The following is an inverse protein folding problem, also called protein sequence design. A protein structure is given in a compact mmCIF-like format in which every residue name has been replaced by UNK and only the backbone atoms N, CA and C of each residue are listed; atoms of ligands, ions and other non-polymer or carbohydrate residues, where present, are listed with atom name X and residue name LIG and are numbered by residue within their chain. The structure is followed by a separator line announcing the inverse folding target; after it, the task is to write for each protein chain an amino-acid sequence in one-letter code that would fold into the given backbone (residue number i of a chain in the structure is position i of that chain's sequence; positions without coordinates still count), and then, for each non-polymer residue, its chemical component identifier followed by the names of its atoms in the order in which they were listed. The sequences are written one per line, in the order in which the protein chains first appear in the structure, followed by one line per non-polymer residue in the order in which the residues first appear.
data_IF_466174273882
#
_entry.id   IF_466174273882
#
_cell.length_a   1.000
_cell.length_b   1.000
_cell.length_c   1.000
_cell.angle_alpha   90.00
_cell.angle_beta   90.00
_cell.angle_gamma   90.00
#
_symmetry.space_group_name_H-M   'P 1'
#
loop_
_entity.id
_entity.type
_entity.pdbx_description
1 polymer ?
#
# COMPACT_ATOMS: atom_id res chain seq x y z
N UNK A 1 -16.11 24.79 39.83
CA UNK A 1 -16.71 24.66 38.38
C UNK A 1 -15.86 24.38 36.84
N UNK A 2 -14.18 24.60 37.36
CA UNK A 2 -13.03 24.56 36.33
C UNK A 2 -12.79 23.09 36.11
N UNK A 3 -12.84 22.02 36.93
CA UNK A 3 -12.29 20.76 36.71
C UNK A 3 -12.98 19.93 36.16
N UNK A 4 -14.70 20.03 36.62
CA UNK A 4 -15.47 18.93 35.47
C UNK A 4 -15.59 19.86 33.90
N UNK A 5 -15.35 21.04 33.62
CA UNK A 5 -15.26 21.29 32.14
C UNK A 5 -14.12 20.62 31.27
N UNK A 6 -12.86 20.46 32.11
CA UNK A 6 -11.57 19.99 31.80
C UNK A 6 -11.61 18.39 31.65
N UNK A 7 -12.36 17.75 32.90
CA UNK A 7 -12.63 16.26 32.49
C UNK A 7 -13.73 15.85 31.60
N UNK A 8 -14.20 16.85 31.30
CA UNK A 8 -16.06 16.33 30.55
C UNK A 8 -15.00 16.74 28.70
N UNK A 9 -14.33 17.16 28.82
CA UNK A 9 -13.16 17.77 27.79
C UNK A 9 -12.22 16.53 27.01
N UNK A 10 -11.76 16.05 28.03
CA UNK A 10 -10.37 15.20 28.25
C UNK A 10 -11.54 14.04 27.85
N UNK A 11 -12.47 13.78 28.43
CA UNK A 11 -13.69 12.28 28.04
C UNK A 11 -14.08 12.42 26.83
N UNK A 12 -14.11 13.53 26.03
CA UNK A 12 -14.77 13.68 24.83
C UNK A 12 -13.45 13.85 23.69
N UNK A 13 -12.63 14.31 24.12
CA UNK A 13 -11.58 14.02 23.45
C UNK A 13 -10.64 12.33 23.09
N UNK A 14 -10.57 11.36 24.32
CA UNK A 14 -10.48 10.17 24.63
C UNK A 14 -11.33 9.60 23.62
N UNK A 15 -12.70 9.92 23.40
CA UNK A 15 -13.49 9.16 22.94
C UNK A 15 -13.56 9.26 21.39
N UNK A 16 -13.11 10.65 20.81
CA UNK A 16 -13.18 10.98 19.86
C UNK A 16 -12.08 10.22 19.42
N UNK A 17 -10.72 10.26 19.76
CA UNK A 17 -9.70 9.72 19.74
C UNK A 17 -9.82 7.83 19.44
N UNK A 18 -11.12 7.55 20.37
CA UNK A 18 -11.16 5.72 20.24
C UNK A 18 -11.89 5.47 18.74
N UNK A 19 -12.76 6.48 18.06
CA UNK A 19 -13.81 6.55 17.09
C UNK A 19 -12.75 6.42 15.98
N UNK A 20 -11.43 7.07 15.58
CA UNK A 20 -10.70 7.12 14.56
C UNK A 20 -10.35 6.00 14.32
N UNK A 21 -10.37 5.59 12.46
CA UNK A 21 -10.13 4.13 12.35
C UNK A 21 -8.62 4.24 12.02
N UNK A 22 -8.33 3.18 12.98
CA UNK A 22 -6.91 2.18 13.07
C UNK A 22 -6.73 1.56 11.40
N UNK A 23 -5.87 2.58 10.87
CA UNK A 23 -5.11 2.28 9.89
C UNK A 23 -3.62 1.70 9.52
N UNK A 24 -3.94 0.56 9.28
CA UNK A 24 -2.18 -0.11 9.02
C UNK A 24 -1.65 -0.23 7.71
N UNK A 25 -0.40 -0.24 7.58
CA UNK A 25 0.25 -0.15 6.50
C UNK A 25 1.83 -1.02 6.52
N UNK A 26 1.19 -2.24 5.89
CA UNK A 26 1.92 -3.72 5.65
C UNK A 26 2.95 -3.44 4.40
N UNK A 27 4.57 -2.43 4.40
CA UNK A 27 4.87 -3.13 3.56
C UNK A 27 5.85 -4.11 3.57
N UNK A 28 5.73 -4.89 2.18
CA UNK A 28 5.82 -6.45 2.12
C UNK A 28 7.04 -6.68 1.53
N UNK A 29 8.19 -7.74 1.92
CA UNK A 29 9.74 -7.77 1.13
C UNK A 29 10.17 -5.92 0.72
N UNK A 30 11.16 -6.25 -0.57
CA UNK A 30 12.32 -5.30 -0.31
C UNK A 30 11.62 -3.66 -1.26
N UNK A 31 10.80 -4.25 -2.51
CA UNK A 31 9.92 -2.94 -2.80
C UNK A 31 9.39 -2.56 -1.48
N UNK A 32 7.89 -3.12 -0.89
CA UNK A 32 7.34 -2.89 -0.25
C UNK A 32 7.84 -2.41 1.41
N UNK A 33 9.43 -2.62 1.63
CA UNK A 33 9.86 -1.73 2.56
C UNK A 33 10.16 -0.29 2.35
N UNK A 34 10.93 -0.73 0.65
CA UNK A 34 11.11 0.80 0.49
C UNK A 34 10.12 1.69 0.42
N UNK A 35 8.88 1.72 0.31
CA UNK A 35 7.84 2.14 -0.13
C UNK A 35 7.64 2.72 1.58
N UNK A 36 7.53 2.00 1.92
CA UNK A 36 6.96 2.28 3.76
C UNK A 36 8.14 3.25 4.92
N UNK A 37 9.72 2.69 3.81
CA UNK A 37 10.11 3.81 4.43
C UNK A 37 10.10 5.54 4.05
N UNK A 38 9.99 5.27 3.23
CA UNK A 38 9.55 6.72 2.14
C UNK A 38 8.51 7.29 2.95
N UNK A 39 7.01 6.63 3.61
CA UNK A 39 6.11 7.11 3.98
C UNK A 39 6.77 7.34 5.33
N UNK A 40 7.62 7.08 5.98
CA UNK A 40 8.22 7.36 7.50
C UNK A 40 8.72 8.17 7.27
N UNK A 41 9.54 8.70 6.33
CA UNK A 41 10.27 9.95 6.11
C UNK A 41 9.54 11.22 5.77
N UNK A 42 8.22 11.46 4.71
CA UNK A 42 7.27 12.16 4.78
C UNK A 42 6.48 12.18 5.86
N UNK A 43 6.71 11.26 6.68
CA UNK A 43 5.76 11.37 8.14
C UNK A 43 4.73 10.99 8.16
N UNK A 44 3.93 10.70 7.16
CA UNK A 44 2.49 9.85 7.50
C UNK A 44 2.30 9.17 9.02
N UNK A 45 3.08 8.53 9.59
CA UNK A 45 3.45 7.81 10.87
C UNK A 45 3.65 8.43 12.10
N UNK A 46 3.20 9.90 11.93
CA UNK A 46 3.27 10.53 12.88
C UNK A 46 1.67 10.99 13.28
N UNK A 47 0.70 10.22 12.69
CA UNK A 47 -0.79 10.33 12.83
C UNK A 47 -0.75 9.00 13.29
N UNK A 48 -1.24 9.30 14.45
CA UNK A 48 -1.45 8.30 15.64
C UNK A 48 -2.20 6.79 15.22
N UNK A 49 -2.88 7.04 14.36
CA UNK A 49 -4.15 6.34 13.62
C UNK A 49 -3.10 5.54 12.49
N UNK A 50 -2.29 5.98 11.74
CA UNK A 50 -1.45 5.15 11.30
C UNK A 50 -0.50 4.59 11.58
N UNK A 51 0.11 3.53 11.14
CA UNK A 51 1.06 2.30 11.90
C UNK A 51 1.53 1.65 10.76
N UNK A 52 2.48 1.97 10.43
CA UNK A 52 3.45 1.33 9.65
C UNK A 52 4.16 -0.30 10.04
N UNK A 53 4.78 -1.03 9.28
CA UNK A 53 5.49 -2.51 9.25
C UNK A 53 5.91 -2.88 8.35
N UNK A 54 7.42 -2.91 8.45
CA UNK A 54 8.31 -3.45 7.77
C UNK A 54 8.13 -5.09 7.64
N UNK A 55 8.15 -5.66 6.23
CA UNK A 55 7.79 -7.12 6.63
C UNK A 55 8.88 -7.77 5.47
N UNK A 56 9.63 -8.90 6.17
CA UNK A 56 10.46 -9.16 5.03
C UNK A 56 11.27 -10.02 5.78
N UNK A 57 11.12 -11.56 4.53
CA UNK A 57 12.25 -12.65 4.73
C UNK A 57 14.08 -12.16 4.49
N UNK A 58 14.24 -11.01 4.52
CA UNK A 58 15.73 -9.98 4.55
C UNK A 58 15.97 -9.92 5.59
N UNK A 59 16.69 -10.44 6.40
CA UNK A 59 17.08 -9.88 7.91
C UNK A 59 17.98 -7.99 7.70
N UNK A 60 18.65 -7.92 6.68
CA UNK A 60 19.63 -6.79 6.67
C UNK A 60 18.59 -5.81 5.62
N UNK A 61 17.73 -6.00 4.75
CA UNK A 61 16.40 -5.31 4.89
C UNK A 61 15.70 -4.52 5.56
N UNK A 62 15.60 -5.51 6.37
CA UNK A 62 14.82 -4.94 7.81
C UNK A 62 15.66 -4.37 8.60
N UNK A 63 16.73 -4.67 8.75
CA UNK A 63 18.11 -3.26 10.09
C UNK A 63 18.32 -1.96 9.69
N UNK A 64 18.13 -2.03 8.26
CA UNK A 64 18.21 -0.77 7.31
C UNK A 64 16.96 0.39 7.24
N UNK A 65 15.87 -0.57 7.54
CA UNK A 65 14.44 0.59 7.67
C UNK A 65 14.45 1.16 8.85
N UNK A 66 13.54 2.11 9.14
CA UNK A 66 14.15 2.96 10.15
C UNK A 66 13.11 3.22 11.04
N UNK A 67 11.69 2.12 10.76
CA UNK A 67 10.62 2.00 11.41
C UNK A 67 11.34 1.33 12.66
N UNK A 68 10.30 1.18 13.89
CA UNK A 68 10.25 0.66 14.97
C UNK A 68 9.81 -1.09 14.93
N UNK A 69 8.30 -0.68 14.06
CA UNK A 69 7.63 -1.84 13.93
C UNK A 69 8.21 -3.08 12.71
N UNK A 70 9.00 -3.81 12.73
CA UNK A 70 9.78 -4.75 11.88
C UNK A 70 9.65 -6.10 12.20
N UNK A 71 9.10 -6.99 10.96
CA UNK A 71 8.58 -8.30 10.67
C UNK A 71 9.35 -8.94 10.52
N UNK A 72 10.08 -10.04 10.89
CA UNK A 72 11.11 -11.11 9.69
C UNK A 72 10.82 -12.33 10.11
N UNK A 73 10.15 -12.56 8.39
CA UNK A 73 9.21 -13.53 8.44
C UNK A 73 10.19 -14.63 7.81
N UNK A 74 9.90 -16.27 8.28
CA UNK A 74 10.58 -17.25 7.43
C UNK A 74 11.80 -17.68 8.50
N UNK A 75 11.10 -18.41 9.43
CA UNK A 75 12.78 -18.68 9.97
C UNK A 75 13.35 -19.60 9.22
N UNK A 76 13.28 -20.92 8.22
CA UNK A 76 13.73 -21.16 7.66
C UNK A 76 14.56 -20.83 6.51
N UNK A 77 14.91 -19.70 6.05
CA UNK A 77 15.17 -18.79 5.26
C UNK A 77 15.98 -17.84 5.40
N UNK A 78 16.16 -18.54 6.88
CA UNK A 78 17.16 -17.84 8.22
C UNK A 78 18.04 -15.66 7.68
N UNK A 79 16.79 -15.61 7.39
CA UNK A 79 16.95 -13.94 7.06
C UNK A 79 17.73 -13.64 5.83
N UNK A 80 17.86 -14.76 4.70
CA UNK A 80 18.62 -15.08 3.35
C UNK A 80 17.58 -14.37 2.48
N UNK A 81 16.30 -13.86 2.31
CA UNK A 81 15.06 -13.74 1.55
C UNK A 81 14.63 -15.04 0.87
N UNK A 82 13.96 -14.45 0.07
CA UNK A 82 13.01 -15.70 -0.42
C UNK A 82 13.58 -16.07 -1.78
N UNK A 83 14.67 -15.29 -2.11
CA UNK A 83 15.38 -15.51 -3.65
C UNK A 83 14.90 -15.68 -5.04
N UNK A 84 13.53 -14.43 -5.25
CA UNK A 84 13.07 -14.61 -5.75
C UNK A 84 11.54 -15.53 -6.60
N UNK A 85 11.85 -16.14 -5.47
CA UNK A 85 10.48 -17.44 -5.36
C UNK A 85 9.53 -17.21 -4.12
N UNK A 86 8.32 -16.65 -5.20
CA UNK A 86 6.92 -16.04 -4.46
C UNK A 86 6.85 -17.60 -3.39
N UNK A 87 6.65 -19.02 -3.64
CA UNK A 87 6.41 -19.80 -3.39
C UNK A 87 7.02 -20.48 -2.08
N UNK A 88 8.36 -19.48 -1.80
CA UNK A 88 9.52 -19.49 -0.66
C UNK A 88 8.38 -18.34 0.37
N UNK A 89 8.43 -17.42 -0.31
CA UNK A 89 7.88 -16.37 0.11
C UNK A 89 6.58 -16.47 1.13
N UNK A 90 5.54 -17.61 0.24
CA UNK A 90 3.94 -17.89 0.79
C UNK A 90 4.78 -18.21 2.25
N UNK A 91 5.07 -19.71 1.96
CA UNK A 91 6.01 -20.29 3.01
C UNK A 91 6.64 -20.33 4.29
N UNK A 92 7.24 -18.66 4.03
CA UNK A 92 7.62 -17.80 4.73
C UNK A 92 6.90 -16.97 5.82
N UNK A 93 5.70 -16.60 4.66
CA UNK A 93 4.43 -16.14 5.63
C UNK A 93 3.43 -17.26 6.71
N UNK A 94 3.62 -18.67 6.18
CA UNK A 94 2.81 -19.59 6.59
C UNK A 94 4.21 -19.91 8.03
N UNK A 95 5.04 -19.76 7.95
CA UNK A 95 5.71 -20.45 9.24
C UNK A 95 5.32 -18.95 10.24
N UNK A 96 5.53 -17.61 9.84
CA UNK A 96 4.97 -16.84 10.90
C UNK A 96 3.84 -16.17 11.08
N UNK A 97 2.78 -16.72 10.85
CA UNK A 97 1.56 -16.71 10.93
C UNK A 97 1.09 -15.92 12.31
N UNK A 98 1.77 -16.91 13.34
CA UNK A 98 1.65 -15.93 14.91
C UNK A 98 2.06 -15.31 15.29
N UNK A 99 3.29 -14.28 14.32
CA UNK A 99 3.28 -13.18 14.46
C UNK A 99 3.29 -11.97 13.50
N UNK A 100 2.39 -12.06 12.59
CA UNK A 100 2.10 -11.74 10.95
C UNK A 100 0.29 -11.41 11.91
N UNK A 101 -0.71 -12.20 12.26
CA UNK A 101 -2.06 -12.46 13.07
C UNK A 101 -1.62 -11.56 14.51
N UNK A 102 -1.14 -11.35 15.01
CA UNK A 102 -0.68 -10.43 16.27
C UNK A 102 -0.46 -8.72 15.35
N UNK A 103 -0.18 -8.16 14.29
CA UNK A 103 0.10 -7.30 13.81
C UNK A 103 -0.64 -6.16 13.03
N UNK A 104 -1.97 -8.01 12.44
CA UNK A 104 -2.83 -7.55 11.92
C UNK A 104 -4.42 -7.50 12.77
N UNK A 105 -3.92 -7.58 13.95
CA UNK A 105 -5.33 -7.76 14.61
C UNK A 105 -5.44 -5.98 15.51
N UNK A 106 -7.21 -6.26 15.47
CA UNK A 106 -7.12 -4.88 15.41
C UNK A 106 -7.03 -3.83 14.49
N UNK A 107 -7.49 -4.18 13.44
CA UNK A 107 -6.99 -3.10 12.00
C UNK A 107 -8.22 -2.99 11.63
N UNK A 108 -8.39 -1.84 11.19
CA UNK A 108 -9.74 -1.50 10.49
C UNK A 108 -9.26 -1.44 8.97
N UNK A 109 -8.79 -0.44 8.94
CA UNK A 109 -7.90 -1.02 7.36
C UNK A 109 -6.79 -0.93 7.06
N UNK A 110 -6.32 -1.96 6.00
CA UNK A 110 -5.33 -2.84 5.73
C UNK A 110 -4.60 -2.11 4.65
N UNK A 111 -3.29 -1.66 4.80
CA UNK A 111 -3.26 -1.61 3.32
C UNK A 111 -1.89 -1.95 2.91
N UNK A 112 -1.96 -2.92 2.02
CA UNK A 112 -0.83 -4.19 1.79
C UNK A 112 0.18 -3.53 0.44
N UNK A 113 1.27 -2.96 0.47
CA UNK A 113 2.27 -2.16 -0.43
C UNK A 113 3.10 -3.92 -0.53
N UNK A 114 3.12 -3.92 -1.64
CA UNK A 114 4.69 -4.66 -2.00
C UNK A 114 4.97 -4.63 -3.51
N UNK A 115 6.20 -4.87 -3.74
CA UNK A 115 6.53 -4.95 -5.86
C UNK A 115 6.23 -6.51 -6.05
N UNK A 116 5.24 -7.06 -6.98
CA UNK A 116 5.16 -7.96 -7.66
C UNK A 116 6.02 -8.34 -8.53
N UNK A 117 6.17 -9.69 -8.41
CA UNK A 117 7.49 -10.28 -9.08
C UNK A 117 8.83 -11.07 -8.48
N UNK A 118 9.03 -10.52 -7.11
CA UNK A 118 9.83 -10.76 -6.31
C UNK A 118 9.38 -12.34 -5.65
N UNK A 119 10.29 -12.67 -4.80
CA UNK A 119 9.42 -13.62 -4.06
C UNK A 119 8.84 -13.26 -2.67
N UNK A 120 9.60 -12.11 -1.93
CA UNK A 120 9.05 -12.49 -0.27
C UNK A 120 7.52 -11.38 -0.34
N UNK A 121 7.65 -10.41 -1.24
CA UNK A 121 6.41 -9.51 -1.51
C UNK A 121 5.50 -9.99 -2.50
N UNK A 122 5.49 -10.79 -3.52
CA UNK A 122 4.63 -11.87 -4.37
C UNK A 122 3.81 -12.49 -3.21
N UNK A 123 4.83 -13.56 -2.53
CA UNK A 123 4.33 -14.42 -1.65
C UNK A 123 3.94 -14.30 -0.74
N UNK A 124 4.30 -13.40 0.17
CA UNK A 124 4.06 -13.16 1.34
C UNK A 124 2.46 -12.50 1.83
N UNK A 125 2.30 -11.06 0.38
CA UNK A 125 0.97 -10.08 0.41
C UNK A 125 -0.01 -11.01 0.29
N UNK A 126 -0.72 -12.10 -0.32
CA UNK A 126 -1.82 -12.60 -0.38
C UNK A 126 -2.14 -12.83 1.49
N UNK A 127 -0.99 -13.75 1.64
CA UNK A 127 -1.05 -13.94 3.23
C UNK A 127 -1.75 -13.18 4.03
N UNK A 128 -0.84 -12.36 4.36
CA UNK A 128 -1.06 -11.00 5.25
C UNK A 128 -2.27 -10.25 5.13
N UNK A 129 -2.97 -10.12 3.85
CA UNK A 129 -4.64 -9.84 3.25
C UNK A 129 -5.48 -10.65 4.06
N UNK A 130 -5.09 -12.04 3.59
CA UNK A 130 -5.89 -12.72 4.12
C UNK A 130 -6.22 -13.14 5.54
N UNK A 131 -5.04 -12.39 6.45
CA UNK A 131 -5.08 -12.49 7.81
C UNK A 131 -6.11 -11.03 8.33
N UNK A 132 -5.73 -9.97 7.34
CA UNK A 132 -6.03 -9.17 7.59
C UNK A 132 -7.99 -8.63 7.18
N UNK A 133 -7.79 -9.71 6.51
CA UNK A 133 -9.76 -9.69 6.30
C UNK A 133 -10.34 -10.49 7.06
N UNK A 134 -9.74 -11.78 7.28
CA UNK A 134 -9.96 -12.41 8.60
C UNK A 134 -10.53 -12.38 9.94
N UNK A 135 -9.54 -11.23 10.07
CA UNK A 135 -10.16 -10.47 11.26
C UNK A 135 -11.16 -9.41 10.99
N UNK A 136 -11.87 -9.27 10.09
CA UNK A 136 -12.66 -7.56 9.62
C UNK A 136 -12.09 -6.71 9.21
N UNK A 137 -10.91 -6.70 8.85
CA UNK A 137 -10.13 -5.60 8.56
C UNK A 137 -10.69 -5.08 6.94
N UNK A 138 -10.96 -4.04 6.48
CA UNK A 138 -11.12 -3.99 5.23
C UNK A 138 -9.40 -3.48 4.51
N UNK A 139 -9.38 -4.66 3.12
CA UNK A 139 -8.14 -5.00 3.00
C UNK A 139 -7.84 -4.48 1.23
N UNK A 140 -7.28 -3.44 1.22
CA UNK A 140 -6.56 -2.28 -0.03
C UNK A 140 -4.76 -2.70 -0.27
N UNK A 141 -4.71 -3.33 -1.17
CA UNK A 141 -3.55 -3.47 -2.19
C UNK A 141 -3.07 -2.27 -3.21
N UNK A 142 -1.59 -2.10 -2.80
CA UNK A 142 -1.01 -1.22 -3.67
C UNK A 142 0.10 -1.50 -3.84
N UNK A 143 0.86 -2.04 -4.85
CA UNK A 143 1.41 -3.22 -5.56
C UNK A 143 1.52 -2.44 -7.19
N UNK A 144 3.27 -2.74 -7.15
CA UNK A 144 3.52 -2.08 -8.58
C UNK A 144 3.82 -3.45 -9.43
N UNK A 145 3.79 -3.62 -10.78
CA UNK A 145 4.01 -4.32 -11.67
C UNK A 145 5.27 -3.94 -12.49
N UNK A 146 6.25 -5.37 -12.44
CA UNK A 146 7.24 -5.26 -13.22
C UNK A 146 7.46 -4.42 -14.62
N UNK A 147 8.63 -3.72 -15.04
CA UNK A 147 8.88 -3.74 -15.85
C UNK A 147 8.90 -4.59 -17.19
N UNK A 148 8.90 -4.47 -18.27
CA UNK A 148 8.81 -5.33 -19.37
C UNK A 148 10.52 -5.84 -19.66
N UNK A 149 11.65 -4.89 -19.57
CA UNK A 149 13.06 -5.51 -19.34
C UNK A 149 12.74 -6.31 -17.90
N UNK A 150 12.34 -6.71 -17.22
CA UNK A 150 12.54 -7.65 -16.04
C UNK A 150 12.61 -8.85 -15.86
N UNK A 151 11.98 -9.09 -17.10
CA UNK A 151 12.18 -10.67 -17.99
C UNK A 151 10.84 -11.14 -17.57
N UNK A 152 10.52 -12.14 -18.34
CA UNK A 152 8.97 -13.47 -18.36
C UNK A 152 9.22 -13.86 -16.70
N UNK A 153 9.76 -14.54 -16.11
CA UNK A 153 10.03 -14.66 -15.01
C UNK A 153 9.19 -14.20 -13.80
N UNK A 154 9.66 -12.88 -13.70
CA UNK A 154 9.17 -11.54 -13.15
C UNK A 154 7.20 -11.65 -13.08
N UNK A 155 7.07 -11.34 -14.44
CA UNK A 155 5.78 -11.05 -14.93
C UNK A 155 5.12 -12.39 -14.47
N UNK A 156 5.60 -13.66 -14.31
CA UNK A 156 4.57 -14.54 -14.11
C UNK A 156 4.18 -15.06 -12.63
N UNK A 157 5.32 -14.18 -11.83
CA UNK A 157 5.53 -13.98 -10.63
C UNK A 157 4.45 -13.42 -10.37
N UNK A 158 4.58 -11.94 -10.98
CA UNK A 158 3.36 -10.99 -10.33
C UNK A 158 1.97 -11.24 -10.70
N UNK A 159 2.11 -12.01 -11.89
CA UNK A 159 0.34 -12.84 -12.21
C UNK A 159 -0.11 -13.14 -10.96
N UNK A 160 0.63 -14.50 -10.75
CA UNK A 160 0.54 -15.65 -9.69
C UNK A 160 0.30 -15.02 -8.27
N UNK A 161 1.27 -13.46 -7.94
CA UNK A 161 1.18 -13.27 -6.41
C UNK A 161 -0.57 -11.89 -7.15
N UNK A 162 -0.57 -11.73 -7.64
CA UNK A 162 -2.23 -10.60 -8.07
C UNK A 162 -2.91 -11.42 -7.88
N UNK A 163 -3.23 -12.69 -8.44
CA UNK A 163 -4.23 -13.81 -8.34
C UNK A 163 -4.67 -13.86 -7.37
N UNK A 164 -3.20 -14.38 -6.24
CA UNK A 164 -3.65 -14.92 -4.92
C UNK A 164 -4.06 -13.65 -3.96
N UNK A 165 -3.90 -12.39 -4.37
CA UNK A 165 -4.57 -10.61 -3.88
C UNK A 165 -5.92 -11.23 -4.17
N UNK A 166 -6.00 -11.08 -5.75
CA UNK A 166 -8.01 -11.11 -5.52
C UNK A 166 -8.65 -11.96 -5.22
N UNK A 167 -7.87 -13.17 -4.32
CA UNK A 167 -8.77 -13.96 -3.30
C UNK A 167 -8.83 -13.10 -2.03
N UNK A 168 -8.17 -12.32 -1.47
CA UNK A 168 -8.23 -12.07 -0.79
C UNK A 168 -8.39 -10.54 -0.06
N UNK A 169 -8.18 -9.33 -1.07
CA UNK A 169 -8.75 -7.79 -1.04
C UNK A 169 -9.69 -7.67 -1.15
N UNK A 170 -9.80 -6.54 -0.73
CA UNK A 170 -11.25 -6.00 -1.35
C UNK A 170 -10.92 -5.23 -2.48
N UNK A 171 -9.78 -4.53 -2.32
CA UNK A 171 -9.63 -3.70 -3.55
C UNK A 171 -8.25 -4.03 -4.09
N UNK A 172 -8.07 -3.97 -5.06
CA UNK A 172 -6.33 -3.65 -5.52
C UNK A 172 -5.82 -2.81 -6.73
N UNK A 173 -5.21 -2.17 -6.05
CA UNK A 173 -4.31 -0.71 -6.92
C UNK A 173 -2.88 -1.63 -7.75
N UNK A 174 -3.22 -1.51 -8.93
CA UNK A 174 -1.67 -1.87 -9.72
C UNK A 174 -1.37 -0.96 -9.99
N UNK A 175 -0.21 -0.35 -10.22
CA UNK A 175 0.54 0.45 -10.53
C UNK A 175 1.60 -0.36 -11.69
N UNK A 176 1.26 0.01 -12.45
CA UNK A 176 2.48 -0.97 -14.38
C UNK A 176 3.62 -0.12 -14.01
N UNK A 177 4.83 -0.31 -13.90
CA UNK A 177 5.91 0.15 -14.19
C UNK A 177 6.48 0.53 -15.60
N UNK A 178 5.81 -0.44 -16.10
CA UNK A 178 6.15 0.26 -17.76
C UNK A 178 5.28 1.74 -17.93
N UNK A 179 4.15 1.86 -17.53
CA UNK A 179 3.66 2.88 -17.34
C UNK A 179 4.09 4.81 -17.08
N UNK A 180 5.67 4.30 -15.78
CA UNK A 180 6.09 5.36 -15.45
C UNK A 180 7.11 6.01 -16.92
N UNK A 181 7.19 5.08 -17.64
CA UNK A 181 8.24 4.93 -18.94
C UNK A 181 7.62 6.31 -20.27
N UNK A 182 6.30 6.39 -19.71
CA UNK A 182 5.32 6.99 -20.75
C UNK A 182 5.32 8.90 -20.11
N UNK A 183 5.48 8.94 -18.50
CA UNK A 183 5.99 10.19 -18.25
C UNK A 183 7.11 11.02 -18.99
N UNK A 184 6.89 12.30 -19.49
CA UNK A 184 7.95 12.70 -20.07
C UNK A 184 9.37 12.70 -18.61
N UNK A 185 10.48 12.66 -19.69
CA UNK A 185 12.04 13.08 -18.92
C UNK A 185 11.96 11.61 -17.88
N UNK A 186 11.05 10.38 -17.15
CA UNK A 186 11.01 9.36 -17.35
C UNK A 186 12.27 8.18 -17.99
N UNK A 187 11.38 8.28 -19.38
CA UNK A 187 12.36 7.21 -20.29
C UNK A 187 14.09 7.68 -19.88
N UNK A 188 14.13 8.64 -20.16
CA UNK A 188 15.91 8.78 -20.10
C UNK A 188 16.85 8.95 -19.29
N UNK A 189 15.85 8.13 -17.73
CA UNK A 189 16.73 8.45 -16.25
C UNK A 189 16.91 6.90 -16.86
N UNK A 190 18.13 6.28 -15.66
CA UNK A 190 18.76 5.49 -15.15
C UNK A 190 17.90 4.68 -14.48
N UNK A 191 17.83 3.51 -14.62
CA UNK A 191 16.89 2.24 -14.36
C UNK A 191 16.45 2.77 -12.82
N UNK A 192 17.59 2.60 -11.79
CA UNK A 192 17.15 2.85 -10.49
C UNK A 192 16.49 4.30 -10.28
N UNK A 193 16.51 5.12 -11.06
CA UNK A 193 15.64 6.19 -10.94
C UNK A 193 13.93 6.11 -11.02
N UNK A 194 14.03 5.51 -12.34
CA UNK A 194 12.66 5.21 -12.45
C UNK A 194 12.00 4.13 -11.64
N UNK A 195 12.50 2.88 -10.90
CA UNK A 195 11.58 2.76 -9.95
C UNK A 195 12.07 3.57 -9.08
N UNK A 196 12.38 4.39 -8.52
CA UNK A 196 11.92 5.53 -7.74
C UNK A 196 10.92 6.37 -8.00
N UNK A 197 10.35 6.79 -9.13
CA UNK A 197 9.31 7.08 -9.31
C UNK A 197 8.22 6.34 -9.18
N UNK A 198 8.27 4.92 -9.32
CA UNK A 198 7.19 4.11 -9.32
C UNK A 198 7.38 3.69 -7.68
N UNK A 199 8.25 3.76 -6.39
CA UNK A 199 8.01 4.31 -5.29
C UNK A 199 7.05 5.36 -4.86
N UNK A 200 7.74 6.45 -5.39
CA UNK A 200 7.42 7.43 -5.38
C UNK A 200 5.70 7.71 -5.51
N UNK A 201 4.94 7.17 -6.81
CA UNK A 201 3.88 6.79 -6.76
C UNK A 201 2.98 5.34 -5.78
N UNK A 202 3.48 4.92 -5.08
CA UNK A 202 3.15 3.99 -4.41
C UNK A 202 3.27 4.86 -3.19
N UNK A 203 4.15 5.61 -2.85
CA UNK A 203 3.77 6.69 -1.36
C UNK A 203 2.96 7.40 -1.60
N UNK A 204 2.33 8.32 -2.73
CA UNK A 204 1.38 9.23 -3.17
C UNK A 204 -0.14 8.28 -2.78
N UNK A 205 0.27 7.27 -3.87
CA UNK A 205 -1.23 6.67 -4.17
C UNK A 205 -1.51 6.41 -2.42
N UNK A 206 -0.90 5.73 -1.21
CA UNK A 206 -1.22 5.20 0.28
C UNK A 206 -1.71 6.41 1.01
N UNK A 207 -0.71 7.65 0.86
CA UNK A 207 -0.81 9.14 1.30
C UNK A 207 -2.47 9.60 0.83
N UNK A 208 -2.70 9.34 0.04
CA UNK A 208 -4.25 9.82 -0.55
C UNK A 208 -4.62 8.81 0.34
N UNK A 209 -4.77 8.07 0.31
CA UNK A 209 -5.87 6.86 0.85
C UNK A 209 -5.77 6.95 2.15
N UNK A 210 -4.84 7.32 2.80
CA UNK A 210 -4.89 7.20 4.13
C UNK A 210 -5.20 9.37 4.80
N UNK A 211 -4.80 9.93 4.13
CA UNK A 211 -5.46 11.60 4.45
C UNK A 211 -6.67 11.71 4.24
N UNK A 212 -7.35 10.74 3.16
CA UNK A 212 -8.78 11.35 2.97
C UNK A 212 -9.62 11.04 4.12
N UNK A 213 -8.87 9.93 4.79
CA UNK A 213 -9.44 9.36 5.96
C UNK A 213 -9.07 9.95 7.56
N UNK A 214 -8.31 10.44 7.51
CA UNK A 214 -7.87 11.31 8.50
C UNK A 214 -7.74 13.11 8.75
N UNK A 215 -7.89 13.56 7.23
CA UNK A 215 -7.69 14.58 6.98
C UNK A 215 -9.00 15.27 7.01
N UNK A 216 -9.49 16.19 7.71
CA UNK A 216 -10.43 17.49 7.63
C UNK A 216 -10.51 18.38 6.83
N UNK A 217 -11.10 17.85 4.98
CA UNK A 217 -11.24 18.38 4.06
C UNK A 217 -12.87 19.12 3.66
N UNK A 218 -12.44 19.48 2.46
CA UNK A 218 -14.08 20.44 2.00
C UNK A 218 -15.12 19.60 1.99
N UNK A 219 -14.95 18.20 1.79
CA UNK A 219 -15.67 17.10 1.59
C UNK A 219 -14.98 15.64 2.29
N UNK A 220 -15.78 15.80 3.76
CA UNK A 220 -15.01 14.27 4.27
C UNK A 220 -15.61 13.57 3.97
N UNK A 221 -15.10 12.27 3.36
CA UNK A 221 -15.52 10.68 3.72
C UNK A 221 -14.98 10.49 4.97
N UNK A 222 -16.27 9.44 5.41
CA UNK A 222 -15.83 8.59 6.26
C UNK A 222 -15.74 7.07 6.03
N UNK A 223 -15.16 6.40 6.93
CA UNK A 223 -14.59 5.11 6.84
C UNK A 223 -16.10 4.18 6.35
N UNK A 224 -16.96 4.48 6.67
CA UNK A 224 -18.14 3.89 5.99
C UNK A 224 -18.57 4.20 4.75
N UNK A 225 -18.52 5.33 4.29
CA UNK A 225 -18.98 5.82 2.87
C UNK A 225 -17.59 4.97 2.05
N UNK A 226 -16.52 4.98 2.44
CA UNK A 226 -15.13 4.49 1.76
C UNK A 226 -15.51 2.27 1.59
N UNK A 227 -16.02 2.26 2.78
CA UNK A 227 -16.46 0.73 2.81
C UNK A 227 -17.30 0.63 1.36
N UNK A 228 -18.45 1.16 1.17
CA UNK A 228 -19.35 1.00 0.91
C UNK A 228 -18.75 0.78 -0.67
N UNK A 229 -18.33 2.15 -1.14
CA UNK A 229 -17.77 2.20 -2.49
C UNK A 229 -16.71 0.81 -2.74
N UNK A 230 -16.00 0.74 -1.84
CA UNK A 230 -15.08 -1.11 -2.03
C UNK A 230 -15.63 -1.61 -2.43
N UNK A 231 -16.84 -2.03 -1.53
CA UNK A 231 -17.72 -3.39 -1.62
C UNK A 231 -18.27 -3.27 -2.74
N UNK A 232 -19.32 -2.42 -3.25
CA UNK A 232 -19.58 -2.17 -4.62
C UNK A 232 -19.33 -2.30 -6.19
N UNK A 233 -17.43 -1.98 -5.48
CA UNK A 233 -16.36 -2.06 -6.66
C UNK A 233 -16.44 -3.39 -6.82
N UNK A 234 -15.69 -3.49 -8.59
CA UNK A 234 -15.45 -5.04 -9.14
C UNK A 234 -14.07 -5.23 -8.53
N UNK A 235 -13.91 -5.24 -7.27
CA UNK A 235 -12.17 -5.66 -6.75
C UNK A 235 -11.00 -4.72 -7.76
N UNK A 236 -11.10 -3.88 -8.21
CA UNK A 236 -10.58 -2.84 -9.18
C UNK A 236 -10.44 -1.78 -8.62
N UNK A 237 -9.73 -0.85 -8.25
CA UNK A 237 -10.17 0.33 -8.24
C UNK A 237 -8.79 1.49 -9.03
N UNK A 238 -8.90 2.72 -9.46
CA UNK A 238 -7.78 3.20 -10.00
C UNK A 238 -8.15 4.39 -9.20
N UNK A 239 -7.00 5.16 -8.75
CA UNK A 239 -6.39 6.57 -7.83
C UNK A 239 -6.22 7.40 -8.81
N UNK A 240 -6.83 8.36 -8.95
CA UNK A 240 -5.75 9.56 -9.75
C UNK A 240 -5.07 10.40 -8.32
N UNK A 241 -3.96 11.49 -8.61
CA UNK A 241 -3.39 11.85 -8.05
C UNK A 241 -3.35 13.23 -8.80
N UNK A 242 -3.65 14.47 -8.95
CA UNK A 242 -3.26 15.58 -8.99
C UNK A 242 -3.17 16.98 -8.43
N UNK A 243 -2.24 17.64 -8.89
CA UNK A 243 -1.60 18.66 -8.00
C UNK A 243 -1.57 19.67 -8.94
N UNK A 244 -2.39 21.27 -8.33
CA UNK A 244 -2.22 22.47 -9.43
C UNK A 244 -2.27 23.81 -8.40
N UNK A 245 -1.47 24.56 -8.33
CA UNK A 245 -2.16 26.01 -7.86
C UNK A 245 -2.20 27.00 -9.31
N UNK A 246 -2.47 28.34 -8.62
CA UNK A 246 -3.07 29.47 -9.54
C UNK A 246 -4.59 29.18 -10.21
N UNK A 247 -4.58 29.94 -11.05
CA UNK A 247 -5.79 30.35 -11.75
C UNK A 247 -5.65 28.62 -12.43
N UNK A 248 -6.98 28.58 -12.71
CA UNK A 248 -7.26 26.74 -13.63
C UNK A 248 -7.11 25.76 -12.84
N UNK A 249 -6.12 25.88 -11.36
CA UNK A 249 -5.60 24.54 -10.56
C UNK A 249 -6.80 23.26 -10.60
N UNK A 250 -7.85 23.54 -10.37
CA UNK A 250 -9.13 22.27 -10.76
C UNK A 250 -8.83 21.74 -11.73
N UNK A 251 -9.10 22.12 -12.90
CA UNK A 251 -8.75 21.83 -14.81
C UNK A 251 -7.51 21.09 -14.61
N UNK A 252 -6.60 21.80 -13.89
CA UNK A 252 -5.12 21.63 -14.31
C UNK A 252 -5.31 19.94 -12.99
N UNK A 253 -5.33 20.28 -12.00
CA UNK A 253 -5.41 18.78 -11.24
C UNK A 253 -6.29 17.75 -11.30
N UNK A 254 -7.25 18.04 -12.24
CA UNK A 254 -8.10 17.10 -12.47
C UNK A 254 -7.74 15.95 -13.92
N UNK A 255 -7.00 17.18 -14.65
CA UNK A 255 -6.56 16.39 -15.60
C UNK A 255 -4.83 15.84 -15.70
N UNK A 256 -4.18 16.44 -14.41
CA UNK A 256 -3.26 15.82 -13.99
C UNK A 256 -3.52 14.05 -13.61
N UNK A 257 -4.71 13.88 -12.82
CA UNK A 257 -4.75 12.49 -11.58
C UNK A 257 -6.02 11.68 -12.86
N UNK A 258 -6.30 12.10 -14.13
CA UNK A 258 -6.48 11.11 -15.30
C UNK A 258 -5.98 10.99 -15.89
N UNK A 259 -4.36 11.42 -16.61
CA UNK A 259 -3.67 11.34 -17.12
C UNK A 259 -2.70 9.87 -16.47
N UNK A 260 -2.40 9.53 -15.27
CA UNK A 260 -1.97 8.44 -14.52
C UNK A 260 -2.69 7.11 -15.22
N UNK A 261 -3.88 6.99 -15.63
CA UNK A 261 -5.09 6.18 -15.49
C UNK A 261 -5.95 6.13 -16.94
N UNK A 262 -5.29 6.68 -17.79
CA UNK A 262 -5.78 6.51 -19.46
C UNK A 262 -5.62 5.01 -19.92
N UNK A 263 -5.38 4.05 -19.06
CA UNK A 263 -6.27 3.24 -19.91
C UNK A 263 -6.82 3.27 -21.07
N UNK A 264 -6.03 2.64 -22.28
CA UNK A 264 -6.91 2.47 -23.80
C UNK A 264 -7.94 2.17 -23.99
N UNK A 265 -9.18 2.49 -23.54
CA UNK A 265 -10.50 1.88 -23.73
C UNK A 265 -10.45 0.26 -24.71
N UNK A 266 -10.83 -0.06 -24.01
CA UNK A 266 -11.12 -1.99 -25.11
C UNK A 266 -11.17 -1.29 -26.36
N UNK A 267 -11.94 -0.15 -26.89
CA UNK A 267 -12.14 0.06 -28.07
C UNK A 267 -10.78 0.16 -29.06
N UNK A 268 -9.88 0.80 -28.10
CA UNK A 268 -8.83 1.22 -28.82
C UNK A 268 -7.82 0.18 -29.13
N UNK A 269 -7.43 -1.28 -28.66
CA UNK A 269 -7.31 -2.19 -29.07
C UNK A 269 -7.91 -3.05 -30.48
N UNK A 270 -8.71 -2.68 -30.91
CA UNK A 270 -9.39 -3.37 -32.01
C UNK A 270 -9.15 -2.86 -33.48
N UNK A 271 -7.40 -1.97 -33.68
CA UNK A 271 -7.15 -1.56 -34.82
C UNK A 271 -5.89 -1.89 -35.04
#
# INVERSE_FOLDING_TARGET
HYPLRRQRQMCIRDRLESLQPRIRVYGVGGAGCNAINRLFEERLFKNSYVTGYAINTDAQALLMSPLEEKVLIGRTARGRGAGGDPTKGEAAALESEIALRRITNDTQLAIITAGMGGGSGTGAAGHIARLAKQQGAMTIAVVTYPFNSEGALRKQNAEWGLEKLREHCDTILVIPNERLLEIEGVKDLPIGDAFRVGDELLVRSITGVAEMLTTDGMVNLDFEDLRTVIQFGSGVAMIGLGEASGPGRVEAATQEACLLYTSPSPRDVEE
#
